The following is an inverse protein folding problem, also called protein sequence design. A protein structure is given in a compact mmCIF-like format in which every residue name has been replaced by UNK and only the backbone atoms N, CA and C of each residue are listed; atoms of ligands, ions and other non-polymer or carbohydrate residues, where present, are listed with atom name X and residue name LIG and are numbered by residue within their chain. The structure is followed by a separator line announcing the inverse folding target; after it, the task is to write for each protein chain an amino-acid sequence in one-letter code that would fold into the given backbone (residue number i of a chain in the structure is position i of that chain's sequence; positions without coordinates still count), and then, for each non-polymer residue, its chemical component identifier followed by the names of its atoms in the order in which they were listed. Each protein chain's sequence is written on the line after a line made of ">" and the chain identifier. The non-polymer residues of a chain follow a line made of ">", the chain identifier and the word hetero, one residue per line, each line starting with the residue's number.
data_IF_759136619861
#
_entry.id   IF_759136619861
#
_cell.length_a   1.000
_cell.length_b   1.000
_cell.length_c   1.000
_cell.angle_alpha   90.00
_cell.angle_beta   90.00
_cell.angle_gamma   90.00
#
_symmetry.space_group_name_H-M   'P 1'
#
loop_
_entity.id
_entity.type
_entity.pdbx_description
1 polymer ?
#
# COMPACT_ATOMS: atom_id res chain seq x y z
N UNK A 1 -12.15 33.47 -6.79
CA UNK A 1 -11.44 32.24 -6.00
C UNK A 1 -10.91 31.16 -6.47
N UNK A 2 -9.79 30.66 -5.74
CA UNK A 2 -9.02 29.62 -6.54
C UNK A 2 -9.63 28.28 -6.58
N UNK A 3 -9.96 28.01 -7.34
CA UNK A 3 -10.07 26.19 -7.68
C UNK A 3 -9.37 25.50 -7.23
N UNK A 4 -8.41 25.89 -6.12
CA UNK A 4 -7.04 25.20 -6.16
C UNK A 4 -7.33 24.23 -4.87
N UNK A 5 -7.73 24.00 -4.44
CA UNK A 5 -8.39 22.77 -2.91
C UNK A 5 -8.49 21.52 -3.69
N UNK A 6 -9.82 21.64 -4.38
CA UNK A 6 -10.45 20.77 -5.52
C UNK A 6 -9.51 19.75 -5.89
N UNK A 7 -8.78 20.72 -7.29
CA UNK A 7 -7.40 20.44 -7.64
C UNK A 7 -6.72 19.75 -7.05
N UNK A 8 -6.21 19.61 -5.77
CA UNK A 8 -5.55 19.19 -5.16
C UNK A 8 -5.32 17.71 -4.40
N UNK A 9 -6.59 18.07 -3.66
CA UNK A 9 -6.92 16.88 -2.83
C UNK A 9 -7.65 15.60 -3.14
N UNK A 10 -8.75 15.76 -4.28
CA UNK A 10 -9.29 15.12 -5.17
C UNK A 10 -7.86 14.37 -6.35
N UNK A 11 -7.13 15.14 -6.81
CA UNK A 11 -5.40 14.94 -7.47
C UNK A 11 -4.97 14.26 -6.53
N UNK A 12 -4.77 14.68 -5.49
CA UNK A 12 -4.08 13.22 -4.54
C UNK A 12 -4.64 11.96 -4.23
N UNK A 13 -5.83 11.85 -4.00
CA UNK A 13 -6.41 10.59 -4.22
C UNK A 13 -6.65 10.02 -5.25
N UNK A 14 -6.35 10.51 -6.45
CA UNK A 14 -6.43 9.94 -7.73
C UNK A 14 -5.26 9.71 -8.22
N UNK A 15 -3.99 10.03 -7.86
CA UNK A 15 -2.53 9.57 -7.59
C UNK A 15 -2.18 8.88 -6.85
N UNK A 16 -2.63 8.72 -5.48
CA UNK A 16 -2.46 7.92 -4.69
C UNK A 16 -3.12 6.10 -5.27
N UNK A 17 -4.04 5.83 -6.05
CA UNK A 17 -4.42 4.96 -7.04
C UNK A 17 -3.76 5.01 -8.37
N UNK A 18 -3.56 5.46 -8.97
CA UNK A 18 -2.86 5.41 -10.08
C UNK A 18 -1.15 5.38 -9.78
N UNK A 19 -0.53 5.42 -8.87
CA UNK A 19 1.07 4.92 -8.61
C UNK A 19 0.44 3.37 -8.73
N UNK A 20 -0.37 2.88 -8.04
CA UNK A 20 0.34 1.20 -8.29
C UNK A 20 -0.93 0.69 -10.00
N UNK A 21 -1.55 1.66 -10.81
CA UNK A 21 -1.51 1.26 -11.71
C UNK A 21 -0.48 1.13 -12.53
N UNK A 22 -0.11 2.62 -12.97
CA UNK A 22 1.20 3.02 -13.30
C UNK A 22 2.34 1.39 -13.20
N UNK A 23 2.86 1.16 -11.72
CA UNK A 23 3.51 0.28 -11.51
C UNK A 23 2.86 -1.55 -12.12
N UNK A 24 1.82 -1.27 -11.91
CA UNK A 24 1.17 -2.80 -12.68
C UNK A 24 1.28 -3.15 -14.03
N UNK A 25 0.80 -1.27 -14.82
CA UNK A 25 1.60 -2.08 -16.16
C UNK A 25 2.58 -2.33 -16.85
N UNK A 26 3.47 -1.47 -15.88
CA UNK A 26 4.78 -1.96 -15.93
C UNK A 26 5.21 -3.04 -15.98
N UNK A 27 4.62 -3.88 -14.70
CA UNK A 27 4.98 -5.46 -14.85
C UNK A 27 4.13 -6.21 -15.54
N UNK A 28 3.32 -6.10 -16.09
CA UNK A 28 2.48 -6.79 -17.20
C UNK A 28 2.69 -6.36 -18.40
N UNK A 29 3.32 -5.15 -18.70
CA UNK A 29 4.11 -5.26 -20.09
C UNK A 29 5.70 -6.01 -20.05
N UNK A 30 6.53 -5.85 -18.75
CA UNK A 30 7.44 -6.81 -18.26
C UNK A 30 7.39 -8.50 -18.60
N UNK A 31 6.14 -8.76 -17.91
CA UNK A 31 5.72 -10.25 -18.42
C UNK A 31 4.98 -10.46 -19.94
N UNK A 32 4.51 -9.49 -20.59
CA UNK A 32 4.41 -9.85 -22.00
C UNK A 32 6.04 -10.11 -22.68
N UNK A 33 6.71 -9.22 -22.37
CA UNK A 33 8.35 -9.18 -23.01
C UNK A 33 9.03 -10.16 -22.64
N UNK A 34 8.86 -10.92 -21.20
CA UNK A 34 10.04 -11.63 -20.50
C UNK A 34 8.81 -12.26 -19.69
N UNK A 35 8.94 -13.83 -19.87
CA UNK A 35 8.62 -14.47 -18.92
C UNK A 35 9.91 -15.73 -17.87
N UNK A 36 9.52 -15.24 -16.79
CA UNK A 36 10.20 -15.49 -15.62
C UNK A 36 9.91 -16.60 -15.63
N UNK A 37 8.97 -17.61 -15.63
CA UNK A 37 8.56 -18.48 -15.18
C UNK A 37 8.01 -19.67 -15.72
N UNK A 38 8.69 -19.93 -16.88
CA UNK A 38 8.77 -20.50 -18.16
C UNK A 38 8.37 -20.06 -19.26
N UNK A 39 8.36 -21.18 -20.83
CA UNK A 39 7.72 -20.91 -21.56
C UNK A 39 6.08 -22.09 -21.52
N UNK A 40 5.83 -22.36 -20.87
CA UNK A 40 4.77 -23.10 -20.60
C UNK A 40 3.69 -22.48 -20.84
N UNK A 41 2.43 -23.03 -21.39
CA UNK A 41 1.26 -21.65 -22.17
C UNK A 41 0.54 -21.70 -20.70
N UNK A 42 0.26 -22.72 -19.71
CA UNK A 42 -0.06 -22.96 -18.96
C UNK A 42 0.56 -21.62 -17.63
N UNK A 43 1.32 -21.64 -17.44
CA UNK A 43 2.34 -21.08 -16.53
C UNK A 43 2.42 -19.59 -17.10
N UNK A 44 2.39 -19.57 -18.49
CA UNK A 44 2.29 -17.97 -18.53
C UNK A 44 0.79 -17.34 -18.26
N UNK A 45 -0.31 -18.50 -18.77
CA UNK A 45 -1.69 -18.35 -18.71
C UNK A 45 -1.53 -17.89 -17.06
N UNK A 46 -1.51 -18.20 -15.62
CA UNK A 46 -1.68 -18.03 -14.92
C UNK A 46 -1.22 -17.32 -13.96
N UNK A 47 0.41 -16.35 -14.11
CA UNK A 47 1.08 -15.13 -14.17
C UNK A 47 0.14 -14.36 -14.29
N UNK A 48 0.00 -14.25 -16.10
CA UNK A 48 -0.98 -12.98 -16.70
C UNK A 48 -1.85 -12.87 -16.02
N UNK A 49 -3.11 -14.09 -15.80
CA UNK A 49 -4.45 -13.88 -15.57
C UNK A 49 -4.06 -13.46 -13.69
N UNK A 50 -3.90 -13.53 -13.05
CA UNK A 50 -3.05 -12.75 -11.75
C UNK A 50 -2.95 -11.81 -11.57
N UNK A 51 -1.74 -11.20 -12.25
CA UNK A 51 -1.57 -9.76 -12.47
C UNK A 51 -2.89 -9.18 -13.56
N UNK A 52 -2.98 -9.41 -14.75
CA UNK A 52 -4.16 -8.76 -15.34
C UNK A 52 -5.52 -8.32 -14.50
N UNK A 53 -5.93 -9.63 -13.84
CA UNK A 53 -7.19 -9.70 -12.76
C UNK A 53 -6.98 -8.62 -11.87
N UNK A 54 -5.67 -8.44 -11.26
CA UNK A 54 -5.61 -7.70 -10.16
C UNK A 54 -5.68 -5.69 -10.69
N UNK A 55 -4.56 -6.44 -11.91
CA UNK A 55 -4.78 -4.59 -12.57
C UNK A 55 -6.18 -4.20 -13.01
N UNK A 56 -6.87 -5.29 -13.71
CA UNK A 56 -8.01 -4.61 -14.01
C UNK A 56 -9.41 -3.99 -12.75
N UNK A 57 -8.63 -5.01 -11.76
CA UNK A 57 -9.92 -4.54 -10.59
C UNK A 57 -9.67 -3.46 -10.02
N UNK A 58 -8.47 -3.23 -9.89
CA UNK A 58 -7.74 -1.40 -9.79
C UNK A 58 -8.36 -0.20 -10.59
N UNK A 59 -7.76 -0.71 -11.66
CA UNK A 59 -8.02 0.41 -12.73
C UNK A 59 -9.95 0.54 -12.86
N UNK A 60 -10.74 -0.39 -12.69
CA UNK A 60 -11.85 -0.45 -12.70
C UNK A 60 -12.23 0.60 -11.73
N UNK A 61 -11.90 0.24 -10.31
CA UNK A 61 -11.79 0.85 -9.02
C UNK A 61 -11.84 2.20 -9.00
N UNK A 62 -10.54 2.79 -9.58
CA UNK A 62 -9.90 3.74 -9.70
C UNK A 62 -10.80 4.67 -10.56
N UNK A 63 -11.21 4.14 -11.64
CA UNK A 63 -12.08 5.19 -12.73
C UNK A 63 -13.55 5.36 -11.66
N UNK A 64 -13.76 4.30 -11.40
CA UNK A 64 -15.26 4.37 -10.50
C UNK A 64 -14.96 5.48 -9.32
N UNK A 65 -13.68 5.13 -8.77
CA UNK A 65 -13.29 6.69 -7.67
C UNK A 65 -13.46 8.05 -8.53
N UNK A 66 -12.82 8.04 -9.11
CA UNK A 66 -12.65 9.52 -10.11
C UNK A 66 -13.72 9.60 -10.76
N UNK A 67 -14.85 9.08 -11.53
CA UNK A 67 -16.20 9.56 -11.62
C UNK A 67 -16.86 9.75 -10.89
N UNK A 68 -17.13 9.42 -9.69
CA UNK A 68 -17.84 9.51 -8.23
C UNK A 68 -17.50 10.59 -8.26
N UNK A 69 -15.84 10.85 -7.82
CA UNK A 69 -15.46 11.91 -7.27
C UNK A 69 -16.12 13.56 -8.22
N UNK A 70 -15.58 13.60 -9.45
CA UNK A 70 -16.24 14.37 -10.22
C UNK A 70 -17.49 14.90 -10.05
N UNK A 71 -18.51 14.04 -10.03
CA UNK A 71 -19.99 13.99 -10.19
C UNK A 71 -20.48 15.33 -9.24
N UNK A 72 -19.63 14.68 -7.71
CA UNK A 72 -19.91 14.92 -6.34
C UNK A 72 -19.68 16.51 -6.50
N UNK A 73 -18.33 16.84 -7.32
CA UNK A 73 -17.34 18.04 -7.47
C UNK A 73 -18.43 18.54 -7.78
N UNK A 74 -18.55 18.73 -9.19
CA UNK A 74 -19.89 19.28 -10.29
C UNK A 74 -21.37 19.90 -9.21
N UNK A 75 -21.68 18.64 -8.24
CA UNK A 75 -23.36 18.78 -8.21
C UNK A 75 -23.07 20.13 -7.10
N UNK A 76 -21.95 19.88 -6.30
CA UNK A 76 -21.61 21.38 -5.33
C UNK A 76 -21.53 22.79 -5.68
N UNK A 77 -20.95 22.58 -7.37
CA UNK A 77 -21.10 23.95 -8.31
C UNK A 77 -22.27 24.62 -8.33
N UNK A 78 -22.81 23.59 -8.51
CA UNK A 78 -24.54 23.68 -9.25
C UNK A 78 -25.67 24.39 -8.27
N UNK A 79 -25.28 23.37 -7.06
CA UNK A 79 -25.78 24.33 -5.70
C UNK A 79 -25.64 24.40 -4.48
N UNK A 80 -24.79 25.51 -4.03
CA UNK A 80 -23.55 25.54 -3.29
C UNK A 80 -24.91 26.19 -2.01
N UNK A 81 -26.27 26.06 -2.17
CA UNK A 81 -27.07 26.46 -1.09
C UNK A 81 -27.72 25.22 -0.38
N UNK A 82 -27.64 24.00 -1.14
CA UNK A 82 -28.19 22.69 -0.23
C UNK A 82 -27.29 21.58 0.50
N UNK A 83 -25.52 21.85 0.32
CA UNK A 83 -24.92 21.36 1.47
C UNK A 83 -24.72 22.38 1.81
N UNK A 84 -25.09 23.82 2.43
CA UNK A 84 -24.57 24.67 3.36
C UNK A 84 -25.58 24.06 4.58
N UNK A 85 -24.79 23.29 5.77
CA UNK A 85 -25.89 23.38 6.66
C UNK A 85 -26.51 22.27 7.44
N UNK A 86 -26.23 21.37 8.00
CA UNK A 86 -26.24 21.45 9.47
C UNK A 86 -25.27 20.94 10.73
N UNK A 87 -24.02 21.13 9.72
CA UNK A 87 -22.69 20.90 10.79
C UNK A 87 -22.46 22.17 11.30
N UNK A 88 -22.45 23.14 11.06
CA UNK A 88 -22.08 24.19 11.65
C UNK A 88 -22.91 25.10 13.18
N UNK A 89 -24.38 24.52 12.92
CA UNK A 89 -25.25 24.46 14.10
C UNK A 89 -24.78 23.81 15.73
N UNK A 90 -23.68 23.05 15.18
CA UNK A 90 -23.46 21.81 16.37
C UNK A 90 -22.63 21.27 17.53
N UNK A 91 -21.17 22.22 17.26
CA UNK A 91 -20.47 22.11 17.78
C UNK A 91 -20.08 23.59 18.46
N UNK A 92 -21.01 23.63 20.16
CA UNK A 92 -20.40 24.07 20.85
C UNK A 92 -18.77 24.10 21.00
N UNK A 93 -17.99 25.12 20.87
CA UNK A 93 -16.71 25.08 21.43
C UNK A 93 -15.71 24.84 22.37
N UNK A 94 -16.76 24.58 23.51
CA UNK A 94 -16.10 24.09 25.18
C UNK A 94 -15.83 22.36 24.74
N UNK A 95 -16.33 21.78 23.87
CA UNK A 95 -16.27 20.47 23.99
C UNK A 95 -14.64 19.56 23.55
N UNK A 96 -13.55 20.65 23.48
CA UNK A 96 -12.30 20.40 22.88
C UNK A 96 -11.90 19.07 23.93
N UNK A 97 -12.67 18.07 23.46
CA UNK A 97 -11.98 16.98 24.45
C UNK A 97 -10.39 16.64 23.75
N UNK A 98 -9.28 17.02 24.06
CA UNK A 98 -8.13 16.97 24.21
C UNK A 98 -8.20 15.32 24.21
N UNK A 99 -7.54 14.70 22.87
CA UNK A 99 -7.29 12.82 22.59
C UNK A 99 -6.22 12.43 24.23
N UNK A 100 -6.56 11.81 24.94
CA UNK A 100 -5.95 11.21 25.95
C UNK A 100 -5.17 9.89 24.83
N UNK A 101 -3.69 10.63 25.18
CA UNK A 101 -2.75 9.65 24.45
C UNK A 101 -2.35 8.83 25.90
N UNK A 102 -3.23 7.33 25.82
CA UNK A 102 -2.72 6.59 26.75
C UNK A 102 -1.22 6.47 25.94
N UNK A 103 -0.48 6.76 27.14
CA UNK A 103 1.25 6.37 26.92
C UNK A 103 1.33 4.87 27.35
N UNK A 104 0.77 3.88 26.66
CA UNK A 104 1.22 2.31 26.44
C UNK A 104 2.51 2.36 25.56
N UNK A 105 3.30 1.99 26.72
CA UNK A 105 4.80 1.58 26.28
C UNK A 105 5.53 1.50 25.55
N UNK A 106 6.57 2.27 24.90
CA UNK A 106 7.34 2.09 23.85
C UNK A 106 8.77 1.20 24.58
N UNK A 107 8.36 0.36 25.40
CA UNK A 107 9.36 -0.65 26.05
C UNK A 107 10.98 -0.35 25.11
N UNK A 108 11.40 0.15 25.54
CA UNK A 108 12.99 0.40 25.43
C UNK A 108 13.64 -0.75 24.46
N UNK A 109 13.66 -0.76 23.52
CA UNK A 109 14.76 -1.77 22.68
C UNK A 109 15.85 -1.50 23.02
N UNK A 110 16.72 -1.66 24.27
CA UNK A 110 17.75 -1.52 24.24
C UNK A 110 18.58 -2.63 22.98
N UNK A 111 19.35 -1.94 22.60
CA UNK A 111 20.57 -2.33 21.49
C UNK A 111 21.53 -2.74 22.03
N UNK A 112 21.58 -3.82 23.14
CA UNK A 112 22.59 -4.79 23.17
C UNK A 112 22.02 -6.03 24.31
N UNK A 113 21.81 -7.10 23.46
CA UNK A 113 22.16 -8.45 23.30
C UNK A 113 22.26 -9.47 22.27
N UNK A 114 23.71 -10.01 22.34
CA UNK A 114 24.18 -10.75 21.01
C UNK A 114 23.37 -12.04 21.26
N UNK A 115 22.99 -12.60 19.95
CA UNK A 115 22.14 -13.83 20.12
C UNK A 115 23.36 -14.99 20.60
N UNK A 116 22.69 -15.08 21.67
CA UNK A 116 23.55 -16.23 22.64
C UNK A 116 23.75 -17.93 21.65
N UNK A 117 22.79 -18.02 20.56
CA UNK A 117 22.27 -19.11 19.64
C UNK A 117 23.33 -19.28 18.17
N UNK A 118 23.86 -18.69 18.15
CA UNK A 118 25.28 -18.15 17.07
C UNK A 118 26.44 -19.16 17.26
N UNK A 119 27.03 -19.60 18.61
CA UNK A 119 27.97 -20.66 18.92
C UNK A 119 28.01 -21.87 18.33
N UNK A 120 27.20 -22.49 18.49
CA UNK A 120 26.42 -23.99 18.74
C UNK A 120 26.46 -24.32 17.32
N UNK A 121 26.58 -24.44 15.97
CA UNK A 121 26.40 -24.71 14.90
C UNK A 121 27.91 -24.48 13.85
N UNK A 122 29.00 -24.03 14.52
CA UNK A 122 30.17 -23.94 13.85
C UNK A 122 31.64 -24.59 14.49
N UNK A 123 31.07 -25.42 15.34
CA UNK A 123 32.14 -26.58 15.73
C UNK A 123 31.69 -27.77 15.49
N UNK A 124 31.60 -28.39 14.25
CA UNK A 124 31.04 -29.78 14.09
C UNK A 124 31.65 -30.37 12.23
N UNK A 125 32.73 -29.67 12.29
CA UNK A 125 33.64 -29.61 10.81
C UNK A 125 34.99 -29.64 10.87
N UNK A 126 35.31 -29.87 11.99
CA UNK A 126 36.87 -29.90 12.72
C UNK A 126 37.40 -30.95 13.52
N UNK A 127 38.27 -32.08 12.84
CA UNK A 127 38.70 -33.34 13.43
C UNK A 127 37.62 -34.40 12.91
N UNK A 128 37.99 -34.91 11.98
CA UNK A 128 38.70 -36.44 11.98
C UNK A 128 39.15 -36.49 10.62
N UNK A 129 40.07 -36.10 10.25
CA UNK A 129 41.10 -36.40 9.47
C UNK A 129 42.71 -36.65 9.78
N UNK A 130 42.92 -37.80 10.30
CA UNK A 130 44.91 -39.02 10.89
C UNK A 130 44.22 -40.19 11.14
N UNK A 131 44.79 -40.92 10.33
CA UNK A 131 45.31 -42.12 11.16
C UNK A 131 44.68 -43.39 10.90
N UNK A 132 44.96 -44.76 9.65
CA UNK A 132 45.63 -45.75 9.78
C UNK A 132 45.33 -46.11 11.96
N UNK A 133 44.22 -47.19 11.59
CA UNK A 133 45.18 -48.49 12.43
C UNK A 133 44.35 -49.55 11.91
N UNK A 134 44.55 -51.58 11.72
CA UNK A 134 44.24 -52.41 12.05
C UNK A 134 43.32 -53.02 11.03
#
# INVERSE_FOLDING_TARGET
>A
MSSRTFDRETLLDLIVNAIPLVMMAFFVGVFVLYNPFGTDLANQAIQLSIVIITFGALLVLTYFSGRAISKAESELEESPEEFAEPQAAAADPSEATTPDYDEEEFGEVTSDEPPEDAAAIAAKDADDESADDE
#
